data_IF_729221677321
#
_entry.id   IF_729221677321
#
_cell.length_a   1.000
_cell.length_b   1.000
_cell.length_c   1.000
_cell.angle_alpha   90.00
_cell.angle_beta   90.00
_cell.angle_gamma   90.00
#
_symmetry.space_group_name_H-M   'P 1'
#
loop_
_entity.id
_entity.type
_entity.pdbx_description
1 polymer ?
#
# COMPACT_ATOMS: atom_id res chain seq x y z
N UNK A 1 7.54 -12.76 -8.81
CA UNK A 1 6.37 -12.26 -9.64
C UNK A 1 7.28 -10.39 -9.18
N UNK A 2 7.00 -9.59 -10.24
CA UNK A 2 6.80 -8.12 -9.99
C UNK A 2 5.80 -7.68 -10.54
N UNK A 3 4.63 -7.39 -9.87
CA UNK A 3 3.68 -7.04 -9.77
C UNK A 3 3.25 -5.26 -10.48
N UNK A 4 4.34 -4.76 -10.33
CA UNK A 4 4.55 -3.00 -10.75
C UNK A 4 3.87 -2.38 -9.45
N UNK A 5 3.49 -1.25 -9.92
CA UNK A 5 2.78 -0.35 -8.92
C UNK A 5 1.20 -0.59 -8.42
N UNK A 6 0.87 -0.03 -7.45
CA UNK A 6 -0.32 -0.41 -7.01
C UNK A 6 -1.65 0.80 -7.65
N UNK A 7 -1.35 0.93 -8.78
CA UNK A 7 -2.41 2.17 -9.70
C UNK A 7 -1.96 1.50 -11.24
N UNK A 8 -3.55 1.60 -11.89
CA UNK A 8 -3.50 1.21 -13.70
C UNK A 8 -2.43 2.15 -14.21
N UNK A 9 -1.57 1.22 -14.79
CA UNK A 9 -0.34 2.00 -15.39
C UNK A 9 -0.70 1.75 -16.84
N UNK A 10 -1.71 1.34 -17.61
CA UNK A 10 -2.39 1.36 -18.66
C UNK A 10 -2.50 2.99 -19.04
N UNK A 11 -1.87 3.82 -19.88
CA UNK A 11 -2.30 5.13 -20.46
C UNK A 11 -3.30 5.75 -21.10
N UNK A 12 -3.94 4.54 -21.43
CA UNK A 12 -5.41 4.39 -21.95
C UNK A 12 -6.05 4.49 -21.25
N UNK A 13 -6.02 4.15 -19.71
CA UNK A 13 -6.95 3.98 -18.35
C UNK A 13 -7.89 5.10 -18.64
N UNK A 14 -9.25 4.99 -18.23
CA UNK A 14 -10.04 6.31 -18.10
C UNK A 14 -10.03 6.74 -16.59
N UNK A 15 -9.74 5.62 -15.58
CA UNK A 15 -9.34 6.45 -14.60
C UNK A 15 -8.34 5.25 -13.93
N UNK A 16 -7.10 5.90 -13.47
CA UNK A 16 -6.12 5.17 -12.81
C UNK A 16 -6.24 4.34 -11.47
N UNK A 17 -7.26 4.96 -11.05
CA UNK A 17 -7.36 3.33 -9.89
C UNK A 17 -8.69 2.48 -10.15
N UNK A 18 -8.74 2.41 -11.05
CA UNK A 18 -9.63 1.27 -11.23
C UNK A 18 -8.89 -0.10 -11.17
N UNK A 19 -8.50 -0.86 -10.33
CA UNK A 19 -8.07 -2.63 -9.83
C UNK A 19 -7.83 -3.38 -11.21
N UNK A 20 -9.02 -3.52 -12.30
CA UNK A 20 -9.34 -4.93 -12.67
C UNK A 20 -8.35 -5.38 -13.57
N UNK A 21 -7.64 -4.22 -14.31
CA UNK A 21 -6.39 -5.24 -15.01
C UNK A 21 -5.22 -5.94 -14.24
N UNK A 22 -5.52 -4.90 -13.32
CA UNK A 22 -3.76 -5.47 -11.72
C UNK A 22 -4.08 -6.83 -11.50
N UNK A 23 -5.63 -6.41 -10.84
CA UNK A 23 -6.46 -8.05 -10.06
C UNK A 23 -6.25 -9.04 -11.07
N UNK A 24 -6.90 -9.07 -12.18
CA UNK A 24 -6.68 -10.21 -13.38
C UNK A 24 -5.14 -10.39 -13.63
N UNK A 25 -4.43 -9.54 -13.58
CA UNK A 25 -2.88 -9.88 -13.42
C UNK A 25 -2.20 -10.53 -12.62
N UNK A 26 -2.77 -10.08 -11.19
CA UNK A 26 -2.13 -11.01 -10.14
C UNK A 26 -3.18 -12.53 -9.87
N UNK A 27 -4.31 -12.58 -10.38
CA UNK A 27 -4.94 -13.85 -10.59
C UNK A 27 -4.22 -14.52 -11.04
N UNK A 28 -4.31 -14.31 -12.29
CA UNK A 28 -3.47 -15.13 -13.65
C UNK A 28 -1.91 -15.69 -13.35
N UNK A 29 -1.05 -14.78 -12.57
CA UNK A 29 -0.02 -15.09 -12.28
C UNK A 29 -0.25 -16.00 -10.53
N UNK A 30 -0.79 -16.05 -9.72
CA UNK A 30 -1.05 -16.99 -8.73
C UNK A 30 -1.54 -18.42 -9.67
N UNK A 31 -2.50 -17.95 -10.28
CA UNK A 31 -2.70 -19.54 -11.37
C UNK A 31 -1.56 -20.15 -11.45
N UNK A 32 -0.50 -19.70 -12.20
CA UNK A 32 0.05 -19.95 -13.13
C UNK A 32 1.19 -20.31 -11.65
N UNK A 33 1.72 -20.03 -10.89
CA UNK A 33 2.85 -20.18 -9.57
C UNK A 33 2.31 -21.46 -8.86
N UNK A 34 0.95 -21.87 -9.30
CA UNK A 34 0.62 -22.79 -8.34
C UNK A 34 0.21 -24.15 -9.56
N UNK A 35 -0.15 -23.97 -10.58
CA UNK A 35 -0.19 -24.75 -11.33
C UNK A 35 1.52 -25.24 -11.88
N UNK A 36 2.60 -24.54 -11.31
CA UNK A 36 3.55 -25.24 -11.48
C UNK A 36 4.45 -25.89 -10.31
N UNK A 37 3.67 -25.94 -9.42
CA UNK A 37 3.73 -26.32 -7.64
C UNK A 37 5.23 -25.72 -7.39
N UNK A 38 4.88 -23.99 -6.97
CA UNK A 38 6.21 -23.86 -6.63
C UNK A 38 5.96 -23.63 -5.55
N UNK A 39 7.31 -23.97 -4.89
CA UNK A 39 7.75 -24.31 -3.20
C UNK A 39 8.09 -22.88 -2.70
N UNK A 40 8.31 -21.85 -3.30
CA UNK A 40 8.55 -20.81 -2.59
C UNK A 40 8.09 -19.50 -3.50
N UNK A 41 7.58 -17.92 -3.14
CA UNK A 41 7.44 -16.87 -3.92
C UNK A 41 8.18 -16.12 -3.40
N UNK A 42 8.76 -15.25 -4.24
CA UNK A 42 9.50 -14.04 -4.67
C UNK A 42 8.51 -13.07 -5.13
N UNK A 43 8.33 -12.04 -4.25
CA UNK A 43 7.66 -10.83 -5.01
C UNK A 43 9.03 -9.30 -4.66
N UNK A 44 8.82 -9.07 -5.93
CA UNK A 44 9.82 -8.00 -6.37
C UNK A 44 8.96 -6.79 -6.08
N UNK A 45 9.00 -5.54 -5.04
CA UNK A 45 8.63 -4.74 -4.71
C UNK A 45 9.62 -3.68 -4.56
N UNK A 46 10.84 -3.24 -4.98
CA UNK A 46 11.72 -2.72 -5.57
C UNK A 46 11.56 -1.45 -6.20
N UNK A 47 11.85 -0.35 -6.13
CA UNK A 47 11.37 1.14 -6.55
C UNK A 47 9.67 1.11 -7.46
N UNK A 48 8.89 0.54 -6.39
CA UNK A 48 7.39 0.50 -6.60
C UNK A 48 6.97 1.81 -5.53
N UNK A 49 6.32 2.62 -6.20
CA UNK A 49 6.16 4.08 -5.56
C UNK A 49 4.68 3.89 -4.52
N UNK A 50 4.28 2.32 -4.69
CA UNK A 50 2.74 2.63 -3.86
C UNK A 50 2.08 2.78 -4.45
N UNK A 51 0.73 3.68 -3.99
CA UNK A 51 -0.30 2.96 -4.77
C UNK A 51 -1.72 3.22 -4.01
N UNK A 52 -2.82 2.45 -4.33
CA UNK A 52 -3.98 2.05 -3.58
C UNK A 52 -4.34 0.89 -3.04
N UNK A 53 -4.99 0.51 -1.76
CA UNK A 53 -4.95 -0.33 -1.09
C UNK A 53 -6.17 -1.92 -2.09
N UNK A 54 -7.00 -0.53 -2.70
CA UNK A 54 -7.86 -1.67 -3.81
C UNK A 54 -6.91 -2.64 -4.59
N UNK A 55 -5.36 -1.98 -5.03
CA UNK A 55 -4.65 -3.13 -5.15
C UNK A 55 -3.64 -4.01 -4.68
N UNK A 56 -3.51 -3.11 -3.65
CA UNK A 56 -2.32 -3.95 -2.73
C UNK A 56 -3.41 -5.32 -1.97
N UNK A 57 -4.62 -4.54 -1.65
CA UNK A 57 -5.42 -6.02 -0.91
C UNK A 57 -5.37 -7.53 -1.77
N UNK A 58 -6.21 -7.38 -2.79
CA UNK A 58 -6.12 -8.62 -3.92
C UNK A 58 -4.21 -9.09 -3.58
N UNK A 59 -4.06 -8.63 -3.82
CA UNK A 59 -2.64 -9.57 -3.79
C UNK A 59 -1.65 -9.82 -2.64
N UNK A 60 -2.24 -9.32 -1.28
CA UNK A 60 -1.90 -10.00 -0.52
C UNK A 60 -2.56 -11.06 0.08
N UNK A 61 -4.15 -11.17 -0.19
CA UNK A 61 -5.33 -12.04 0.02
C UNK A 61 -4.74 -13.63 -0.75
N UNK A 62 -4.01 -13.24 -1.57
CA UNK A 62 -3.25 -14.54 -2.13
C UNK A 62 -2.85 -15.61 -1.11
N UNK A 63 -1.65 -14.55 0.02
CA UNK A 63 -0.95 -15.61 0.51
C UNK A 63 -1.30 -15.14 2.25
N UNK A 64 -2.43 -14.08 2.59
CA UNK A 64 -2.83 -14.54 3.85
C UNK A 64 -3.36 -15.84 4.38
N UNK A 65 -3.53 -15.74 5.22
CA UNK A 65 -4.18 -16.91 6.28
C UNK A 65 -5.16 -16.42 7.05
N UNK A 66 -5.16 -15.19 7.70
CA UNK A 66 -6.41 -14.45 8.49
C UNK A 66 -6.43 -12.77 7.70
N UNK A 67 -7.80 -12.51 8.45
CA UNK A 67 -8.10 -11.02 8.21
C UNK A 67 -6.92 -10.40 8.55
N UNK A 68 -7.02 -9.16 7.61
CA UNK A 68 -5.38 -8.29 7.68
C UNK A 68 -6.28 -7.01 7.72
N UNK A 69 -5.64 -5.69 8.10
CA UNK A 69 -5.35 -4.53 8.61
C UNK A 69 -4.21 -3.72 8.18
N UNK A 70 -4.01 -2.52 6.91
CA UNK A 70 -3.01 -1.92 6.67
C UNK A 70 -2.66 -1.22 7.90
N UNK A 71 -3.38 -1.10 9.25
CA UNK A 71 -2.91 0.06 10.09
C UNK A 71 -3.67 -0.86 11.17
N UNK A 72 -2.69 -0.36 12.31
CA UNK A 72 -3.44 -0.53 13.81
C UNK A 72 -4.35 0.50 14.32
N UNK A 73 -3.73 2.01 13.90
CA UNK A 73 -4.71 2.92 13.73
C UNK A 73 -4.49 3.74 12.94
N UNK A 74 -5.55 4.57 12.38
CA UNK A 74 -5.29 5.38 11.59
C UNK A 74 -6.14 6.87 12.32
N UNK A 75 -5.49 7.88 12.51
CA UNK A 75 -6.13 9.25 13.12
C UNK A 75 -6.00 10.63 12.25
N UNK A 76 -7.02 11.19 11.84
CA UNK A 76 -7.24 11.99 10.96
C UNK A 76 -6.96 13.53 12.08
N UNK A 77 -6.72 14.20 11.84
CA UNK A 77 -6.56 16.02 11.93
C UNK A 77 -7.88 16.69 11.29
N UNK A 78 -8.88 16.81 11.85
CA UNK A 78 -9.92 17.70 11.08
C UNK A 78 -9.44 19.13 10.68
N UNK A 79 -10.04 19.38 9.02
CA UNK A 79 -9.60 20.51 8.35
C UNK A 79 -11.00 21.11 7.89
N UNK A 80 -10.92 22.20 7.52
CA UNK A 80 -11.45 22.41 6.49
C UNK A 80 -10.66 22.53 5.15
N UNK A 81 -9.86 22.60 5.04
CA UNK A 81 -9.24 22.14 3.43
C UNK A 81 -9.57 20.43 3.03
N UNK A 82 -9.30 19.29 4.37
CA UNK A 82 -9.58 18.22 3.51
C UNK A 82 -10.84 17.61 4.18
N UNK A 83 -11.97 18.44 4.37
CA UNK A 83 -13.38 18.31 4.02
C UNK A 83 -13.65 18.77 3.14
N UNK A 84 -13.17 19.86 2.63
CA UNK A 84 -13.57 20.32 1.18
C UNK A 84 -12.57 19.57 0.14
N UNK A 85 -11.91 18.84 0.32
CA UNK A 85 -11.21 17.91 -0.87
C UNK A 85 -12.20 16.65 -0.55
N UNK A 86 -12.45 16.21 0.25
CA UNK A 86 -13.84 15.18 -0.04
C UNK A 86 -14.86 15.74 -0.60
N UNK A 87 -15.41 16.54 -0.13
CA UNK A 87 -16.82 17.15 -0.98
C UNK A 87 -16.62 17.36 -2.36
N UNK A 88 -15.51 17.73 -2.15
CA UNK A 88 -15.08 17.44 -4.22
C UNK A 88 -14.88 16.24 -4.89
N UNK A 89 -14.03 15.43 -4.22
CA UNK A 89 -14.13 13.89 -4.89
C UNK A 89 -15.58 13.62 -4.73
N UNK A 90 -16.51 13.89 -3.75
CA UNK A 90 -17.90 13.18 -3.67
C UNK A 90 -18.77 13.90 -5.28
N UNK A 91 -18.56 14.87 -4.92
CA UNK A 91 -19.46 16.39 -6.43
C UNK A 91 -18.37 15.52 -7.37
N UNK A 92 -17.68 15.26 -7.52
CA UNK A 92 -16.91 14.69 -8.70
C UNK A 92 -18.02 12.82 -9.45
N UNK A 93 -17.35 12.54 -8.36
CA UNK A 93 -18.46 11.21 -8.32
C UNK A 93 -19.07 10.79 -8.69
N UNK A 94 -20.45 12.10 -8.61
CA UNK A 94 -21.89 12.08 -8.52
C UNK A 94 -22.59 10.80 -8.20
N UNK A 95 -22.98 10.04 -9.31
CA UNK A 95 -24.05 8.86 -8.44
C UNK A 95 -22.99 7.53 -7.89
N UNK A 96 -21.74 7.66 -8.22
CA UNK A 96 -20.17 6.68 -7.64
C UNK A 96 -19.61 7.34 -6.47
N UNK A 97 -20.62 8.28 -5.62
CA UNK A 97 -19.68 8.31 -4.44
C UNK A 97 -19.53 7.33 -3.58
N UNK A 98 -17.96 7.01 -3.22
CA UNK A 98 -18.01 5.56 -2.82
C UNK A 98 -18.18 5.56 -0.95
N UNK A 99 -18.48 4.48 -0.16
CA UNK A 99 -18.89 4.62 1.21
C UNK A 99 -17.73 4.75 2.22
N UNK A 100 -16.36 5.03 1.35
CA UNK A 100 -15.03 5.72 2.43
C UNK A 100 -15.72 7.27 2.24
N UNK A 101 -15.83 7.53 1.43
CA UNK A 101 -15.84 9.30 0.93
C UNK A 101 -17.12 10.18 1.56
N UNK A 102 -18.20 8.84 2.00
CA UNK A 102 -19.54 9.38 2.82
C UNK A 102 -19.27 9.05 4.59
N UNK A 103 -17.99 8.23 4.49
CA UNK A 103 -18.24 7.91 5.57
C UNK A 103 -17.20 9.38 6.53
N UNK A 104 -16.21 9.59 5.55
CA UNK A 104 -15.11 10.64 5.86
C UNK A 104 -15.69 12.08 6.02
N UNK A 105 -17.04 12.41 5.10
CA UNK A 105 -18.01 13.55 5.49
C UNK A 105 -19.10 13.19 6.79
N UNK A 106 -19.17 12.14 7.52
CA UNK A 106 -20.15 11.85 8.65
C UNK A 106 -18.85 12.99 9.97
N UNK A 107 -18.00 11.79 9.40
CA UNK A 107 -16.94 12.52 10.36
C UNK A 107 -16.64 13.41 10.33
N UNK A 108 -16.55 13.92 9.39
CA UNK A 108 -16.10 15.83 9.26
C UNK A 108 -16.95 16.69 10.07
N UNK A 109 -17.96 15.87 9.63
CA UNK A 109 -19.54 16.92 10.00
C UNK A 109 -19.84 16.82 11.83
N UNK A 110 -19.31 15.79 11.98
CA UNK A 110 -18.93 15.26 13.09
C UNK A 110 -17.94 15.94 14.51
N UNK A 111 -16.79 16.22 13.73
CA UNK A 111 -15.85 16.54 14.19
C UNK A 111 -15.37 18.01 13.98
N UNK A 112 -14.69 19.32 14.20
CA UNK A 112 -14.73 20.44 14.53
C UNK A 112 -13.56 20.86 13.76
N UNK A 113 -12.84 21.23 12.93
CA UNK A 113 -11.24 21.67 12.48
C UNK A 113 -10.77 21.61 13.57
N UNK A 114 -9.46 21.14 13.63
CA UNK A 114 -8.56 20.95 14.83
C UNK A 114 -8.56 20.02 15.27
N UNK A 115 -9.92 19.61 15.72
CA UNK A 115 -9.59 18.20 16.58
C UNK A 115 -9.24 16.75 15.58
N UNK A 116 -9.07 15.80 16.56
CA UNK A 116 -8.62 14.25 16.28
C UNK A 116 -9.99 13.41 15.83
N UNK A 117 -9.68 12.41 15.23
CA UNK A 117 -10.98 11.55 14.94
C UNK A 117 -10.17 10.20 14.47
N UNK A 118 -10.79 8.90 14.83
CA UNK A 118 -10.24 7.40 14.34
C UNK A 118 -10.86 7.30 13.68
N UNK A 119 -10.84 6.63 12.04
CA UNK A 119 -11.19 5.80 11.01
C UNK A 119 -10.89 4.18 11.21
N UNK A 120 -12.19 4.09 11.67
CA UNK A 120 -12.10 2.41 11.45
C UNK A 120 -12.10 1.85 9.97
N UNK A 121 -10.94 1.21 9.28
CA UNK A 121 -11.77 0.33 8.29
C UNK A 121 -11.91 -1.14 8.77
N UNK A 122 -12.73 -1.53 7.55
CA UNK A 122 -13.21 -3.10 7.50
C UNK A 122 -11.50 -3.65 7.49
N UNK A 123 -11.33 -4.95 7.98
CA UNK A 123 -10.11 -5.69 7.36
C UNK A 123 -10.72 -6.27 5.89
N UNK A 124 -9.74 -6.48 5.64
CA UNK A 124 -9.17 -7.16 4.17
C UNK A 124 -9.73 -8.75 4.33
N UNK A 125 -9.89 -9.50 3.50
CA UNK A 125 -10.28 -11.24 3.85
C UNK A 125 -9.19 -12.14 3.05
N UNK A 126 -8.55 -13.06 3.29
CA UNK A 126 -8.13 -13.76 2.68
C UNK A 126 -9.02 -14.45 1.65
N UNK A 127 -8.35 -14.64 0.24
CA UNK A 127 -8.83 -15.23 -0.89
C UNK A 127 -9.63 -16.32 -0.55
N UNK A 128 -10.71 -17.06 -0.97
CA UNK A 128 -11.78 -17.55 -0.95
C UNK A 128 -11.19 -18.83 -1.84
N UNK A 129 -10.86 -20.25 -1.23
CA UNK A 129 -10.58 -21.10 -2.59
C UNK A 129 -8.86 -21.34 -2.81
N UNK A 130 -8.76 -21.28 -3.46
CA UNK A 130 -7.07 -21.67 -4.06
C UNK A 130 -6.24 -20.55 -3.54
N UNK A 131 -4.77 -20.51 -2.44
CA UNK A 131 -4.20 -19.81 -2.37
C UNK A 131 -2.60 -20.09 -2.21
N UNK A 132 -1.71 -19.35 -2.12
CA UNK A 132 -0.39 -19.77 -2.33
C UNK A 132 0.19 -20.48 -0.49
N UNK A 133 0.12 -21.06 -0.29
CA UNK A 133 0.43 -21.46 1.07
C UNK A 133 2.15 -22.00 1.19
N UNK A 134 2.95 -21.85 0.57
CA UNK A 134 4.41 -21.85 0.89
C UNK A 134 4.84 -20.54 1.10
N UNK A 135 6.34 -20.44 1.67
CA UNK A 135 6.97 -19.53 2.24
C UNK A 135 6.69 -17.96 1.38
N UNK A 136 6.50 -16.90 1.56
CA UNK A 136 6.44 -15.82 0.60
C UNK A 136 7.59 -14.80 1.44
N UNK A 137 8.41 -14.61 0.82
CA UNK A 137 9.77 -13.24 0.19
C UNK A 137 8.99 -12.38 -0.34
N UNK A 138 8.85 -10.75 0.84
CA UNK A 138 9.08 -9.49 -0.35
C UNK A 138 10.24 -8.88 -0.53
N UNK A 139 10.59 -8.75 -1.58
CA UNK A 139 12.32 -7.90 -2.12
C UNK A 139 11.84 -6.29 -1.88
N UNK A 140 12.22 -5.63 -0.88
CA UNK A 140 12.05 -4.09 -1.08
C UNK A 140 13.62 -3.44 -0.98
N UNK A 141 13.37 -1.96 -1.20
CA UNK A 141 15.08 -1.25 -1.25
C UNK A 141 14.25 0.06 -0.67
N UNK A 142 15.36 1.04 -0.95
CA UNK A 142 14.85 2.63 -0.24
C UNK A 142 14.15 3.13 -0.97
N UNK A 143 13.35 2.93 -1.96
CA UNK A 143 12.59 3.58 -3.19
C UNK A 143 11.13 2.67 -3.56
N UNK A 144 11.34 1.47 -2.35
CA UNK A 144 9.77 0.72 -1.89
C UNK A 144 9.05 2.28 -1.41
N UNK A 145 8.28 2.48 -1.42
CA UNK A 145 6.98 3.96 -0.57
C UNK A 145 5.67 3.71 -0.86
N UNK A 146 5.33 5.05 -0.04
CA UNK A 146 3.60 4.90 0.26
C UNK A 146 3.05 3.63 0.49
N UNK A 147 2.04 2.96 0.00
CA UNK A 147 1.18 1.51 0.00
C UNK A 147 2.61 0.57 -0.17
N UNK A 148 3.44 0.63 -0.83
CA UNK A 148 4.56 -0.74 -1.16
C UNK A 148 5.23 -0.99 0.75
N UNK A 149 5.74 0.11 1.16
CA UNK A 149 6.10 0.12 2.39
C UNK A 149 4.94 -0.26 3.52
N UNK A 150 3.58 0.29 2.93
CA UNK A 150 2.63 -0.40 3.99
C UNK A 150 2.19 -2.37 3.88
N UNK A 151 2.18 -2.61 2.83
CA UNK A 151 2.43 -3.83 2.51
C UNK A 151 3.44 -4.50 2.89
N UNK A 152 4.59 -3.90 3.26
CA UNK A 152 6.10 -4.99 3.39
C UNK A 152 5.86 -5.12 5.01
N UNK A 153 5.35 -3.63 5.68
CA UNK A 153 4.89 -3.68 7.31
C UNK A 153 3.94 -4.43 7.49
N UNK A 154 2.84 -4.78 6.79
CA UNK A 154 1.71 -5.62 7.03
C UNK A 154 2.50 -6.95 6.96
N UNK A 155 2.62 -7.53 5.65
CA UNK A 155 2.87 -9.02 5.82
C UNK A 155 3.99 -9.25 6.66
N UNK A 156 5.27 -8.10 6.84
CA UNK A 156 6.37 -8.24 7.76
C UNK A 156 5.23 -8.88 9.59
N UNK A 157 4.37 -7.66 9.78
CA UNK A 157 3.49 -7.49 11.21
C UNK A 157 2.68 -8.73 11.50
N UNK A 158 2.11 -9.14 9.98
CA UNK A 158 1.52 -10.85 10.28
C UNK A 158 1.92 -11.99 10.39
N UNK A 159 3.34 -11.96 9.48
CA UNK A 159 4.27 -13.30 9.44
C UNK A 159 3.57 -14.02 7.88
N UNK A 160 2.95 -13.12 7.34
CA UNK A 160 2.61 -13.39 6.00
C UNK A 160 3.94 -13.48 4.81
N UNK A 161 5.14 -12.89 5.28
CA UNK A 161 5.88 -13.09 4.31
C UNK A 161 7.10 -12.19 5.21
N UNK A 162 8.43 -12.98 4.68
CA UNK A 162 9.99 -12.73 5.05
C UNK A 162 10.36 -11.09 4.29
N UNK A 163 10.95 -10.48 4.61
CA UNK A 163 11.32 -9.32 4.17
C UNK A 163 12.80 -9.22 3.72
N UNK A 164 12.94 -8.92 2.22
CA UNK A 164 14.38 -9.27 1.98
C UNK A 164 14.72 -8.29 1.47
N UNK A 165 16.06 -7.76 1.69
CA UNK A 165 16.38 -6.25 0.87
C UNK A 165 17.20 -5.23 1.77
N UNK A 166 17.07 -4.06 1.40
CA UNK A 166 17.13 -2.64 2.38
C UNK A 166 15.79 -1.88 2.75
N UNK A 167 16.09 -1.29 3.95
CA UNK A 167 15.15 -0.58 4.49
C UNK A 167 14.57 0.36 3.78
N UNK A 168 13.59 0.21 4.20
CA UNK A 168 12.55 1.60 2.95
C UNK A 168 12.87 3.09 3.50
N UNK A 169 13.12 3.90 2.52
CA UNK A 169 13.08 5.31 3.12
C UNK A 169 11.99 6.01 3.64
N UNK A 170 10.48 5.90 2.88
CA UNK A 170 9.49 5.73 3.75
C UNK A 170 8.75 5.09 4.86
N UNK A 171 7.97 5.83 5.57
CA UNK A 171 8.09 5.47 7.35
C UNK A 171 6.89 4.37 7.06
N UNK A 172 7.41 2.91 7.86
CA UNK A 172 6.57 2.02 8.13
C UNK A 172 4.94 2.52 9.10
N UNK A 173 5.49 3.72 10.01
CA UNK A 173 4.36 4.31 10.67
C UNK A 173 5.10 5.89 10.48
N UNK A 174 3.51 6.55 9.40
CA UNK A 174 3.66 7.49 8.67
C UNK A 174 2.43 8.71 9.09
N UNK A 175 2.72 9.76 8.61
CA UNK A 175 1.72 11.25 8.03
C UNK A 175 1.74 10.58 6.57
N UNK A 176 -0.08 10.65 6.18
CA UNK A 176 -0.74 10.47 5.01
C UNK A 176 -1.99 10.45 4.96
N UNK A 177 -2.28 9.85 3.94
CA UNK A 177 -3.58 9.83 3.36
C UNK A 177 -3.31 11.60 2.42
N UNK A 178 -2.63 11.95 1.49
CA UNK A 178 -2.52 12.91 1.17
C UNK A 178 -4.00 13.64 0.82
N UNK A 179 -4.35 14.99 0.83
CA UNK A 179 -5.16 15.67 0.41
C UNK A 179 -4.34 17.23 -0.02
N UNK A 180 -5.37 17.88 -0.76
CA UNK A 180 -4.84 18.99 -1.28
C UNK A 180 -5.84 20.41 -1.73
N UNK A 181 -4.98 21.24 -1.91
CA UNK A 181 -5.98 22.48 -2.17
C UNK A 181 -5.39 23.29 -2.55
N UNK A 182 -5.86 24.80 -3.50
CA UNK A 182 -5.30 25.47 -3.90
C UNK A 182 -5.34 26.81 -3.53
N UNK A 183 -4.23 27.25 -3.51
CA UNK A 183 -4.43 28.95 -2.98
C UNK A 183 -5.00 30.22 -3.70
N UNK A 184 -5.96 31.08 -2.60
CA UNK A 184 -6.40 31.54 -4.25
C UNK A 184 -6.36 32.67 -4.87
N UNK A 185 -4.77 33.17 -4.28
CA UNK A 185 -4.30 34.29 -4.77
C UNK A 185 -3.16 33.88 -5.86
N UNK A 186 -2.47 32.83 -5.94
CA UNK A 186 -1.09 32.30 -6.33
C UNK A 186 -1.77 31.37 -7.48
N UNK A 187 -2.70 30.70 -7.35
CA UNK A 187 -3.20 29.38 -7.84
C UNK A 187 -2.23 27.84 -7.56
N UNK A 188 -1.57 27.80 -6.46
CA UNK A 188 -0.43 26.99 -6.02
C UNK A 188 -1.36 25.95 -5.16
N UNK A 189 -0.92 24.62 -6.04
CA UNK A 189 -1.57 23.45 -5.21
C UNK A 189 -0.32 22.82 -4.30
N UNK A 190 -0.96 23.07 -2.77
CA UNK A 190 -0.60 22.59 -1.96
C UNK A 190 -0.94 21.23 -1.20
N UNK A 191 -0.14 20.35 -1.30
CA UNK A 191 -0.17 18.95 -0.97
C UNK A 191 -0.10 19.00 0.35
N UNK A 192 -0.88 18.10 1.49
CA UNK A 192 -0.42 18.10 3.07
C UNK A 192 -1.30 16.46 3.37
N UNK A 193 -0.59 15.99 4.08
CA UNK A 193 -0.96 14.69 5.08
C UNK A 193 -2.36 14.81 5.81
N UNK A 194 -3.45 14.22 5.69
CA UNK A 194 -4.61 14.64 7.25
C UNK A 194 -4.41 13.53 8.18
N UNK A 195 -3.79 12.32 8.18
CA UNK A 195 -3.70 11.17 8.79
C UNK A 195 -2.58 11.04 9.58
N UNK A 196 -2.36 10.36 10.63
CA UNK A 196 -1.57 9.87 11.15
C UNK A 196 -1.52 8.29 10.88
N UNK A 197 -1.20 7.46 10.55
CA UNK A 197 -1.42 5.86 10.53
C UNK A 197 0.16 5.13 11.46
N UNK A 198 -0.29 4.53 12.21
CA UNK A 198 0.70 3.37 12.95
C UNK A 198 0.44 1.85 12.39
N UNK A 199 1.03 1.53 11.64
CA UNK A 199 1.62 0.33 11.18
C UNK A 199 0.81 -0.72 12.63
N UNK A 200 0.67 -2.00 11.54
CA UNK A 200 -0.23 -3.34 12.13
C UNK A 200 0.41 -3.87 13.85
N UNK A 201 1.59 -3.78 13.75
CA UNK A 201 2.13 -4.28 14.72
C UNK A 201 1.59 -3.11 16.26
N UNK A 202 1.82 -2.19 15.96
CA UNK A 202 1.33 -0.73 16.73
C UNK A 202 2.57 0.24 17.26
N UNK A 203 3.68 -0.39 16.74
CA UNK A 203 5.02 0.68 16.44
C UNK A 203 4.47 1.83 16.04
N UNK A 204 5.03 3.23 16.47
CA UNK A 204 4.69 4.42 15.94
C UNK A 204 6.40 4.79 15.50
N UNK A 205 7.13 4.29 15.72
CA UNK A 205 8.64 4.96 15.25
C UNK A 205 8.67 5.24 14.07
N UNK A 206 9.40 6.38 13.92
CA UNK A 206 9.85 7.11 12.91
C UNK A 206 10.64 6.40 11.94
N UNK A 207 11.01 5.42 11.25
CA UNK A 207 11.38 4.06 11.38
C UNK A 207 10.66 3.52 9.53
N UNK A 208 11.45 3.26 8.62
CA UNK A 208 11.15 2.22 7.32
C UNK A 208 10.92 0.93 7.99
N UNK A 209 10.58 -0.11 7.12
CA UNK A 209 10.10 -1.36 7.19
C UNK A 209 11.88 -2.24 6.92
N UNK A 210 12.13 -2.33 8.14
CA UNK A 210 13.67 -2.96 8.26
C UNK A 210 13.73 -4.46 8.02
N UNK A 211 14.09 -4.66 6.56
CA UNK A 211 14.35 -6.04 5.91
C UNK A 211 14.52 -7.55 7.18
N UNK A 212 13.90 -8.46 7.00
CA UNK A 212 14.51 -9.31 7.94
C UNK A 212 15.85 -10.12 7.25
N UNK A 213 16.03 -10.15 6.33
CA UNK A 213 17.74 -10.58 5.67
C UNK A 213 17.76 -9.09 5.03
N UNK A 214 19.25 -8.77 5.20
CA UNK A 214 19.65 -7.10 4.68
C UNK A 214 20.13 -7.61 3.43
N UNK A 215 19.93 -7.17 2.09
CA UNK A 215 20.45 -7.77 0.49
C UNK A 215 21.04 -6.29 0.50
N UNK A 216 22.29 -5.80 0.38
CA UNK A 216 23.03 -4.58 -0.07
C UNK A 216 22.64 -4.35 -1.74
N UNK A 217 21.98 -3.07 -1.68
CA UNK A 217 22.22 -2.71 -3.11
C UNK A 217 23.36 -1.94 -3.79
N UNK A 218 24.20 -2.65 -4.54
CA UNK A 218 25.06 -1.82 -5.60
C UNK A 218 25.21 -0.72 -5.63
N UNK A 219 26.15 0.05 -5.28
CA UNK A 219 26.27 1.81 -5.68
C UNK A 219 26.30 1.73 -7.23
N UNK A 220 26.73 0.85 -7.43
CA UNK A 220 27.57 1.00 -9.12
C UNK A 220 26.14 0.18 -10.58
N UNK A 221 26.07 0.35 -11.37
CA UNK A 221 25.62 -0.57 -12.32
C UNK A 221 26.79 -1.76 -12.73
N UNK A 222 25.34 -2.74 -12.53
CA UNK A 222 25.88 -4.15 -12.88
C UNK A 222 25.45 -4.96 -13.75
N UNK A 223 26.04 -5.39 -14.99
CA UNK A 223 25.72 -6.57 -15.62
C UNK A 223 24.14 -7.16 -15.83
N UNK A 224 23.83 -7.31 -14.39
CA UNK A 224 23.01 -8.22 -13.97
C UNK A 224 22.41 -8.01 -12.42
N UNK A 225 21.31 -8.34 -12.45
CA UNK A 225 20.48 -7.66 -10.77
C UNK A 225 21.10 -9.06 -9.77
N UNK A 226 22.24 -8.56 -9.56
CA UNK A 226 22.78 -8.63 -8.03
C UNK A 226 22.36 -8.83 -6.61
N UNK A 227 20.84 -7.88 -6.18
CA UNK A 227 19.99 -8.36 -5.54
C UNK A 227 19.17 -9.22 -5.49
N UNK A 228 18.67 -9.34 -6.81
CA UNK A 228 17.36 -10.47 -7.27
C UNK A 228 18.39 -11.78 -7.18
N UNK A 229 19.78 -11.60 -7.52
CA UNK A 229 20.17 -13.22 -7.43
C UNK A 229 20.39 -13.75 -6.28
N UNK A 230 21.08 -12.63 -5.25
CA UNK A 230 20.94 -12.77 -3.84
C UNK A 230 19.90 -13.43 -3.05
N UNK A 231 18.85 -12.67 -3.36
CA UNK A 231 17.50 -12.83 -3.34
C UNK A 231 16.54 -14.70 -3.57
N UNK A 232 17.20 -15.05 -4.98
CA UNK A 232 16.67 -16.43 -5.68
C UNK A 232 17.74 -17.13 -4.46
N UNK A 233 18.61 -17.02 -4.07
CA UNK A 233 19.33 -17.68 -3.46
C UNK A 233 18.96 -17.96 -1.86
N UNK A 234 18.06 -17.25 -1.50
CA UNK A 234 17.67 -17.46 0.11
C UNK A 234 16.32 -18.22 -0.35
N UNK A 235 15.31 -17.83 -1.30
CA UNK A 235 14.15 -18.29 -1.44
C UNK A 235 14.21 -20.05 -2.09
#
# INVERSE_FOLDING_TARGET
LRPGPFYNIDPGAADPWDPGSFVAFVDAAFEQILAADARALLIDLRDNPGGDSSFSDPLVAWFADEPFRFCSRFTVRSSVAARQSNLERMRLAGDRVSPVASLYESLYAANPPGSLFEVDFPAAEPRQGDRFEGPVYLLINRHSYSNTVTVAALAQDYGFARILGEETADLASTYGAMEQFTLPHTGIQVGFPKAHIIRPNGDDGARGVVPDVAIQTPLGPDSWDRVLSQAAGIV
#
